data_IF_076313944660
#
_entry.id   IF_076313944660
#
_cell.length_a   1.000
_cell.length_b   1.000
_cell.length_c   1.000
_cell.angle_alpha   90.00
_cell.angle_beta   90.00
_cell.angle_gamma   90.00
#
_symmetry.space_group_name_H-M   'P 1'
#
loop_
_entity.id
_entity.type
_entity.pdbx_description
1 polymer ?
#
# COMPACT_ATOMS: atom_id res chain seq x y z
N UNK A 1 -19.81 -3.45 -4.26
CA UNK A 1 -18.54 -2.58 -4.42
C UNK A 1 -17.75 -3.66 -5.10
N UNK A 2 -16.93 -3.17 -5.75
CA UNK A 2 -15.82 -3.83 -6.82
C UNK A 2 -14.79 -3.38 -6.67
N UNK A 3 -14.16 -4.45 -5.72
CA UNK A 3 -13.07 -4.71 -5.28
C UNK A 3 -11.78 -5.16 -5.90
N UNK A 4 -12.06 -5.84 -7.10
CA UNK A 4 -10.40 -6.00 -7.74
C UNK A 4 -11.11 -5.62 -8.84
N UNK A 5 -10.01 -4.99 -9.62
CA UNK A 5 -9.71 -4.26 -10.58
C UNK A 5 -8.72 -4.86 -12.12
N UNK A 6 -9.10 -4.67 -13.12
CA UNK A 6 -8.32 -5.17 -13.85
C UNK A 6 -7.60 -4.29 -14.73
N UNK A 7 -6.71 -3.73 -14.65
CA UNK A 7 -5.48 -2.52 -15.43
C UNK A 7 -4.59 -3.10 -15.91
N UNK A 8 -4.67 -3.18 -17.30
CA UNK A 8 -3.55 -3.38 -18.42
C UNK A 8 -2.24 -3.17 -17.35
N UNK A 9 -1.09 -4.21 -17.28
CA UNK A 9 0.29 -4.62 -16.69
C UNK A 9 0.50 -4.21 -15.55
N UNK A 10 -1.12 -4.16 -14.54
CA UNK A 10 -1.12 -3.85 -12.96
C UNK A 10 -2.05 -5.50 -12.65
N UNK A 11 -1.24 -6.31 -12.25
CA UNK A 11 -1.80 -7.55 -11.23
C UNK A 11 -1.97 -7.38 -10.06
N UNK A 12 -3.51 -8.08 -10.27
CA UNK A 12 -3.46 -7.94 -8.44
C UNK A 12 -4.24 -6.59 -8.07
N UNK A 13 -4.70 -5.98 -8.24
CA UNK A 13 -4.76 -4.45 -8.12
C UNK A 13 -6.33 -4.64 -7.30
N UNK A 14 -6.51 -4.10 -6.36
CA UNK A 14 -7.89 -4.83 -5.20
C UNK A 14 -8.26 -3.49 -4.52
N UNK A 15 -9.02 -3.41 -4.10
CA UNK A 15 -9.67 -2.42 -2.91
C UNK A 15 -9.81 -3.50 -1.68
N UNK A 16 -9.00 -2.64 -0.30
CA UNK A 16 -9.31 -3.50 0.59
C UNK A 16 -10.11 -3.01 1.45
N UNK A 17 -10.81 -2.33 0.92
CA UNK A 17 -12.45 -1.69 1.87
C UNK A 17 -13.27 -2.79 1.70
N UNK A 18 -14.16 -2.43 2.64
CA UNK A 18 -15.56 -3.14 2.74
C UNK A 18 -15.81 -4.32 3.11
N UNK A 19 -14.85 -4.56 4.03
CA UNK A 19 -14.84 -5.89 4.99
C UNK A 19 -15.48 -5.70 6.13
N UNK A 20 -16.07 -6.20 6.93
CA UNK A 20 -16.31 -6.36 8.53
C UNK A 20 -15.72 -5.94 9.83
N UNK A 21 -15.84 -4.56 10.17
CA UNK A 21 -14.55 -4.76 11.13
C UNK A 21 -14.87 -4.00 12.62
N UNK A 22 -14.04 -4.20 13.64
CA UNK A 22 -14.77 -3.67 14.76
C UNK A 22 -13.88 -2.45 15.61
N UNK A 23 -14.25 -1.44 15.89
CA UNK A 23 -13.65 -0.29 16.18
C UNK A 23 -13.16 -0.38 17.67
N UNK A 24 -11.78 -0.24 18.83
CA UNK A 24 -11.53 0.06 19.73
C UNK A 24 -12.63 0.18 20.87
N UNK A 25 -13.86 0.48 20.58
CA UNK A 25 -15.22 0.30 21.68
C UNK A 25 -15.68 -1.14 21.09
N UNK A 26 -15.07 -1.67 19.92
CA UNK A 26 -16.42 -2.95 19.89
C UNK A 26 -17.58 -3.02 19.17
N UNK A 27 -17.87 -1.88 18.55
CA UNK A 27 -18.98 -1.61 17.55
C UNK A 27 -18.76 -1.99 16.35
N UNK A 28 -19.24 -2.64 15.81
CA UNK A 28 -19.64 -2.95 14.42
C UNK A 28 -19.16 -1.48 13.46
N UNK A 29 -18.04 -1.92 12.42
CA UNK A 29 -17.51 -1.20 11.33
C UNK A 29 -17.99 -1.61 10.04
N UNK A 30 -17.59 -1.27 9.08
CA UNK A 30 -16.58 -1.31 7.62
C UNK A 30 -15.72 -0.99 7.50
N UNK A 31 -14.75 -1.34 6.87
CA UNK A 31 -13.35 -1.01 6.31
C UNK A 31 -14.15 0.03 5.40
N UNK A 32 -13.20 1.24 5.12
CA UNK A 32 -13.83 2.16 4.32
C UNK A 32 -12.95 2.02 3.08
N UNK A 33 -13.88 2.20 1.62
CA UNK A 33 -13.72 1.88 0.74
C UNK A 33 -12.97 3.34 -0.45
N UNK A 34 -11.71 2.54 -1.45
CA UNK A 34 -11.37 3.96 -1.92
C UNK A 34 -10.63 4.65 -1.13
N UNK A 35 -9.94 4.00 -0.22
CA UNK A 35 -8.67 4.39 0.53
C UNK A 35 -7.59 3.74 0.63
N UNK A 36 -7.84 2.08 0.96
CA UNK A 36 -6.79 1.30 0.85
C UNK A 36 -6.65 0.52 -0.21
N UNK A 37 -5.43 0.45 -0.85
CA UNK A 37 -5.42 -0.70 -2.17
C UNK A 37 -4.25 -1.65 -1.59
N UNK A 38 -4.48 -2.75 -2.74
CA UNK A 38 -3.25 -3.48 -2.59
C UNK A 38 -2.78 -4.18 -4.02
N UNK A 39 -1.47 -4.40 -4.58
CA UNK A 39 -1.45 -4.41 -6.24
C UNK A 39 0.08 -5.75 -6.14
N UNK A 40 0.18 -5.79 -7.18
CA UNK A 40 1.22 -6.13 -7.92
C UNK A 40 2.21 -4.71 -8.06
N UNK A 41 3.82 -4.86 -8.50
CA UNK A 41 4.48 -4.29 -8.87
C UNK A 41 3.82 -3.15 -9.88
N UNK A 42 4.49 -2.11 -10.33
CA UNK A 42 3.94 -0.69 -11.39
C UNK A 42 5.07 -1.16 -12.31
N UNK A 43 5.43 -2.14 -12.77
CA UNK A 43 6.80 -1.98 -13.92
C UNK A 43 6.25 -2.24 -14.89
N UNK A 44 5.27 -2.42 -15.43
CA UNK A 44 4.41 -3.17 -16.51
C UNK A 44 2.99 -2.20 -16.95
N UNK A 45 3.08 -1.16 -16.24
CA UNK A 45 1.77 -0.35 -16.16
C UNK A 45 1.81 0.52 -17.39
N UNK A 46 0.57 0.54 -17.95
CA UNK A 46 0.58 0.99 -19.08
C UNK A 46 -0.16 2.65 -19.22
N UNK A 47 -0.43 2.90 -20.28
CA UNK A 47 -1.31 4.20 -19.68
C UNK A 47 -2.74 4.90 -19.53
N UNK A 48 -3.32 3.20 -20.22
CA UNK A 48 -4.56 3.29 -19.67
C UNK A 48 -5.04 3.01 -18.18
N UNK A 49 -3.59 2.10 -17.28
CA UNK A 49 -3.99 1.70 -15.96
C UNK A 49 -3.42 2.88 -14.96
N UNK A 50 -2.32 3.84 -15.99
CA UNK A 50 -1.89 5.02 -15.29
C UNK A 50 -3.51 6.24 -15.26
N UNK A 51 -4.20 6.03 -16.16
CA UNK A 51 -5.24 7.15 -16.25
C UNK A 51 -6.22 6.62 -14.98
N UNK A 52 -6.58 5.13 -15.49
CA UNK A 52 -7.42 4.97 -14.35
C UNK A 52 -6.98 4.91 -12.73
N UNK A 53 -5.71 4.33 -12.71
CA UNK A 53 -5.05 5.24 -11.47
C UNK A 53 -5.16 6.36 -10.95
N UNK A 54 -4.78 7.31 -11.64
CA UNK A 54 -5.17 8.78 -11.20
C UNK A 54 -6.39 9.30 -10.84
N UNK A 55 -7.70 8.70 -11.53
CA UNK A 55 -8.89 8.87 -10.88
C UNK A 55 -9.23 8.05 -9.66
N UNK A 56 -8.16 7.49 -8.81
CA UNK A 56 -8.67 6.92 -7.48
C UNK A 56 -7.37 7.73 -6.32
N UNK A 57 -7.15 8.74 -6.91
CA UNK A 57 -6.87 9.90 -6.29
C UNK A 57 -5.47 9.35 -5.00
N UNK A 58 -4.77 8.34 -5.51
CA UNK A 58 -3.74 7.73 -4.86
C UNK A 58 -2.61 8.70 -4.51
N UNK A 59 -2.53 9.18 -3.09
CA UNK A 59 -1.75 9.73 -2.22
C UNK A 59 -0.56 9.38 -1.69
N UNK A 60 -0.49 8.09 -1.47
CA UNK A 60 1.01 7.29 -0.56
C UNK A 60 0.66 5.82 -1.22
N UNK A 61 1.98 5.28 -1.83
CA UNK A 61 2.72 4.51 -2.51
C UNK A 61 3.93 3.70 -0.88
N UNK A 62 3.17 2.28 -0.37
CA UNK A 62 4.23 1.50 -0.01
C UNK A 62 4.71 0.66 -0.95
N UNK A 63 5.86 0.53 -0.97
CA UNK A 63 6.74 -0.34 -1.28
C UNK A 63 7.40 -1.58 -0.83
N UNK A 64 6.89 -2.66 -0.41
CA UNK A 64 7.53 -3.38 0.40
C UNK A 64 8.67 -4.80 -0.23
N UNK A 65 9.19 -4.24 -1.84
CA UNK A 65 10.34 -4.96 -2.25
C UNK A 65 11.64 -5.08 -1.92
N UNK A 66 12.15 -6.16 -2.50
CA UNK A 66 13.68 -6.03 -1.89
C UNK A 66 14.31 -5.16 -2.77
N UNK A 67 15.52 -4.63 -2.65
CA UNK A 67 16.24 -3.77 -3.21
C UNK A 67 16.28 -4.77 -5.05
N UNK A 68 16.48 -6.10 -4.64
CA UNK A 68 17.15 -6.77 -6.02
C UNK A 68 15.34 -6.78 -7.03
N UNK A 69 14.70 -6.91 -6.34
CA UNK A 69 12.96 -6.63 -6.90
C UNK A 69 13.14 -5.87 -7.52
N UNK A 70 13.26 -4.09 -6.90
CA UNK A 70 13.26 -3.02 -7.37
C UNK A 70 14.36 -2.46 -8.63
N UNK A 71 15.71 -3.53 -8.56
CA UNK A 71 16.54 -2.93 -9.35
C UNK A 71 16.27 -4.06 -11.16
N UNK A 72 15.85 -5.40 -10.39
CA UNK A 72 15.33 -5.67 -12.04
C UNK A 72 13.54 -5.36 -12.57
N UNK A 73 12.91 -4.66 -11.81
CA UNK A 73 11.66 -4.16 -11.92
C UNK A 73 11.10 -3.24 -11.29
N UNK A 74 11.82 -2.11 -12.00
CA UNK A 74 11.85 -0.81 -11.02
C UNK A 74 10.02 -0.07 -11.24
N UNK A 75 9.60 0.58 -10.44
CA UNK A 75 8.66 1.25 -10.38
C UNK A 75 8.24 2.22 -11.75
N UNK A 76 7.08 2.18 -12.49
CA UNK A 76 6.99 2.92 -13.39
C UNK A 76 5.90 3.76 -13.66
N UNK A 77 5.53 3.72 -12.07
CA UNK A 77 4.17 4.99 -11.75
C UNK A 77 4.42 5.87 -12.21
N UNK A 78 3.64 6.87 -12.62
CA UNK A 78 3.58 8.37 -13.28
C UNK A 78 2.36 9.10 -13.07
N UNK A 79 2.00 9.17 -11.65
CA UNK A 79 1.19 9.80 -11.53
C UNK A 79 1.25 11.35 -10.98
N UNK A 80 0.28 12.12 -11.61
CA UNK A 80 0.09 13.79 -11.36
C UNK A 80 -0.82 14.09 -10.00
N UNK A 81 -0.98 14.44 -9.47
CA UNK A 81 0.17 14.55 -8.70
C UNK A 81 1.02 13.40 -8.18
N UNK A 82 1.89 13.89 -8.47
CA UNK A 82 3.05 12.58 -7.85
C UNK A 82 2.58 12.01 -6.02
N UNK A 83 2.01 10.78 -5.96
CA UNK A 83 2.14 10.40 -4.42
C UNK A 83 3.79 9.93 -3.94
N UNK A 84 3.62 10.51 -2.86
CA UNK A 84 4.56 9.91 -1.85
C UNK A 84 4.72 8.45 -1.86
N UNK A 85 6.04 8.17 -2.28
CA UNK A 85 6.54 7.00 -1.77
C UNK A 85 7.67 6.63 -0.81
N UNK A 86 6.86 5.37 -0.31
CA UNK A 86 7.71 4.75 0.93
C UNK A 86 8.26 3.46 0.86
N UNK A 87 9.38 3.10 0.70
CA UNK A 87 10.21 2.09 0.38
C UNK A 87 10.49 1.48 2.19
N UNK A 88 9.82 0.13 2.16
CA UNK A 88 9.78 -0.85 3.49
C UNK A 88 10.24 -2.00 2.81
N UNK A 89 10.95 -2.29 3.04
CA UNK A 89 11.91 -3.57 2.18
C UNK A 89 11.48 -4.71 3.63
N UNK A 90 10.62 -5.66 2.35
CA UNK A 90 11.03 -6.81 3.29
C UNK A 90 11.25 -8.22 2.67
N UNK A 91 12.02 -8.72 3.50
CA UNK A 91 12.96 -9.89 2.73
C UNK A 91 12.65 -11.03 3.65
N UNK A 92 11.76 -11.55 3.06
CA UNK A 92 11.15 -12.90 4.07
C UNK A 92 12.21 -14.31 4.47
N UNK A 93 13.33 -13.70 3.53
CA UNK A 93 15.11 -15.10 4.22
C UNK A 93 15.31 -14.69 4.72
N UNK A 94 15.01 -13.34 5.30
CA UNK A 94 16.08 -12.65 6.88
C UNK A 94 15.00 -12.65 8.03
N UNK A 95 15.42 -13.67 8.99
CA UNK A 95 14.78 -13.04 10.90
C UNK A 95 15.08 -11.83 11.09
N UNK A 96 15.51 -11.28 10.62
CA UNK A 96 15.45 -10.11 11.11
C UNK A 96 15.18 -8.79 10.59
N UNK A 97 14.50 -9.23 9.44
CA UNK A 97 14.51 -8.49 8.18
C UNK A 97 12.98 -7.02 8.66
N UNK A 98 11.91 -7.50 9.27
CA UNK A 98 10.84 -6.58 9.94
C UNK A 98 11.76 -5.75 11.19
N UNK A 99 12.51 -6.35 11.60
CA UNK A 99 13.40 -5.65 12.78
C UNK A 99 14.07 -4.05 11.80
N UNK A 100 14.99 -4.42 10.88
CA UNK A 100 15.51 -3.65 10.16
C UNK A 100 14.88 -2.37 9.53
N UNK A 101 13.42 -2.92 8.98
CA UNK A 101 12.46 -1.93 8.40
C UNK A 101 12.16 -1.22 9.15
N UNK A 102 11.75 -1.33 9.98
CA UNK A 102 11.18 -0.45 11.12
C UNK A 102 12.36 0.42 12.13
N UNK A 103 13.30 0.80 11.36
CA UNK A 103 14.50 2.12 11.62
C UNK A 103 13.52 3.09 12.06
N UNK A 104 14.23 4.26 13.29
CA UNK A 104 13.78 4.84 13.63
C UNK A 104 13.41 6.17 12.01
N UNK A 105 12.52 6.85 12.04
CA UNK A 105 12.72 7.81 11.04
C UNK A 105 12.15 8.61 11.84
N UNK A 106 13.26 9.91 12.08
CA UNK A 106 12.81 10.52 12.66
C UNK A 106 12.72 10.80 14.55
N UNK A 107 13.67 9.69 14.70
CA UNK A 107 13.71 9.19 16.09
C UNK A 107 12.21 8.19 16.53
N UNK A 108 11.53 8.02 15.64
CA UNK A 108 10.38 7.20 16.63
C UNK A 108 11.03 5.94 15.80
N UNK A 109 10.78 4.70 16.48
CA UNK A 109 10.79 3.33 15.99
C UNK A 109 9.46 2.70 15.56
N UNK A 110 9.35 2.72 14.34
CA UNK A 110 7.79 1.61 13.38
C UNK A 110 8.07 0.40 13.83
N UNK A 111 7.27 0.05 14.43
CA UNK A 111 6.73 -2.03 15.02
C UNK A 111 5.78 -1.89 14.28
N UNK A 112 5.61 -3.59 13.95
CA UNK A 112 4.89 -4.18 13.10
C UNK A 112 3.10 -3.76 13.65
N UNK A 113 3.69 -3.36 14.92
CA UNK A 113 2.10 -3.23 16.07
C UNK A 113 1.56 -1.86 15.39
N UNK A 114 2.58 -0.97 15.48
CA UNK A 114 2.61 0.71 14.75
C UNK A 114 1.80 0.71 13.59
N UNK A 115 2.53 -0.60 12.54
CA UNK A 115 2.18 -0.03 11.25
C UNK A 115 0.50 -0.84 11.01
N UNK A 116 0.50 -1.72 11.71
CA UNK A 116 -1.11 -2.25 11.67
C UNK A 116 -1.68 -0.67 12.44
N UNK A 117 -1.84 -0.29 13.52
CA UNK A 117 -2.35 0.95 13.95
C UNK A 117 -2.38 2.26 12.76
N UNK A 118 -1.41 2.51 12.38
CA UNK A 118 -1.65 3.14 11.47
C UNK A 118 -2.23 3.09 10.04
N UNK A 119 -1.99 1.74 9.59
CA UNK A 119 -3.37 1.38 8.52
C UNK A 119 -4.44 1.16 8.75
N UNK A 120 -4.44 0.87 10.07
CA UNK A 120 -6.25 1.16 10.46
C UNK A 120 -6.46 2.53 11.05
N UNK A 121 -6.13 3.49 10.77
CA UNK A 121 -6.00 4.99 11.56
C UNK A 121 -6.03 5.57 10.39
N UNK A 122 -5.91 5.40 9.20
CA UNK A 122 -6.09 5.64 7.68
C UNK A 122 -7.36 5.13 6.82
N UNK A 123 -7.67 3.89 7.56
CA UNK A 123 -9.13 3.22 7.55
C UNK A 123 -10.22 4.12 7.98
N UNK A 124 -10.05 4.93 9.22
CA UNK A 124 -10.81 5.20 9.79
C UNK A 124 -10.87 6.59 9.75
N UNK A 125 -9.99 7.70 9.52
CA UNK A 125 -9.68 8.94 9.26
C UNK A 125 -10.30 9.40 7.85
N UNK A 126 -10.62 8.29 7.25
CA UNK A 126 -11.06 9.08 6.08
C UNK A 126 -12.58 8.91 5.98
#
# INVERSE_FOLDING_TARGET
>A
MQRHYNFPGLINFRDLGDYAARDLDGKARRVKSGVLFRAGHFHDVDAAAHNALANLGILQVFDFRTARELDKKPSRLQLLPAPVTHWLELDPGSGNTFKAMVKPVGGATLTASKMKAMMADVNRSL
#
